data_IF_394153738756
#
_entry.id   IF_394153738756
#
_cell.length_a   1.000
_cell.length_b   1.000
_cell.length_c   1.000
_cell.angle_alpha   90.00
_cell.angle_beta   90.00
_cell.angle_gamma   90.00
#
_symmetry.space_group_name_H-M   'P 1'
#
loop_
_entity.id
_entity.type
_entity.pdbx_description
1 polymer ?
#
# COMPACT_ATOMS: atom_id res chain seq x y z
N UNK A 1 -20.41 -5.14 -6.18
CA UNK A 1 -19.63 -3.72 -6.73
C UNK A 1 -18.06 -4.15 -7.12
N UNK A 2 -17.96 -3.66 -8.74
CA UNK A 2 -16.29 -3.58 -9.06
C UNK A 2 -16.09 -2.32 -9.26
N UNK A 3 -15.24 -2.24 -9.60
CA UNK A 3 -14.22 -0.39 -9.83
C UNK A 3 -15.37 -0.04 -10.75
N UNK A 4 -15.93 -0.32 -11.39
CA UNK A 4 -16.21 0.49 -12.78
C UNK A 4 -17.78 1.02 -12.39
N UNK A 5 -18.68 0.07 -10.90
CA UNK A 5 -19.86 0.37 -10.44
C UNK A 5 -19.38 1.65 -9.19
N UNK A 6 -17.84 1.68 -8.84
CA UNK A 6 -17.15 2.90 -7.79
C UNK A 6 -17.17 3.56 -8.97
N UNK A 7 -16.54 3.81 -9.36
CA UNK A 7 -16.53 4.99 -10.30
C UNK A 7 -17.43 6.18 -11.02
N UNK A 8 -18.46 4.98 -11.59
CA UNK A 8 -19.89 5.27 -12.15
C UNK A 8 -20.63 5.87 -10.61
N UNK A 9 -20.55 5.47 -9.20
CA UNK A 9 -21.65 6.19 -8.69
C UNK A 9 -20.96 7.67 -8.11
N UNK A 10 -19.07 7.21 -8.06
CA UNK A 10 -18.40 8.72 -7.64
C UNK A 10 -19.15 9.66 -8.60
N UNK A 11 -18.82 9.13 -10.07
CA UNK A 11 -18.72 10.36 -10.94
C UNK A 11 -20.79 10.95 -10.56
N UNK A 12 -21.42 10.06 -10.65
CA UNK A 12 -22.82 10.55 -10.35
C UNK A 12 -22.93 11.68 -9.48
N UNK A 13 -22.26 11.13 -7.64
CA UNK A 13 -22.54 11.92 -6.90
C UNK A 13 -21.74 13.45 -6.78
N UNK A 14 -20.91 13.36 -7.41
CA UNK A 14 -20.03 14.51 -7.40
C UNK A 14 -20.22 15.48 -8.72
N UNK A 15 -21.03 14.92 -9.64
CA UNK A 15 -21.05 15.80 -11.17
C UNK A 15 -19.89 15.26 -11.80
N UNK A 16 -19.09 14.82 -10.96
CA UNK A 16 -17.76 15.02 -12.54
C UNK A 16 -17.51 13.93 -13.57
N UNK A 17 -16.84 13.76 -14.53
CA UNK A 17 -16.63 13.45 -15.45
C UNK A 17 -15.54 12.18 -15.43
N UNK A 18 -16.21 10.88 -15.56
CA UNK A 18 -15.66 9.49 -15.24
C UNK A 18 -14.23 9.41 -15.43
N UNK A 19 -13.40 10.13 -16.48
CA UNK A 19 -12.13 10.14 -16.60
C UNK A 19 -11.05 11.17 -15.37
N UNK A 20 -12.15 11.78 -14.80
CA UNK A 20 -11.23 12.90 -13.75
C UNK A 20 -11.73 12.52 -12.55
N UNK A 21 -12.77 11.62 -11.82
CA UNK A 21 -12.58 10.19 -11.07
C UNK A 21 -11.95 9.33 -11.19
N UNK A 22 -11.56 8.85 -12.35
CA UNK A 22 -10.31 7.52 -12.52
C UNK A 22 -9.24 7.90 -12.37
N UNK A 23 -8.53 9.36 -12.47
CA UNK A 23 -7.54 9.84 -12.25
C UNK A 23 -6.79 10.29 -10.93
N UNK A 24 -8.07 10.29 -9.91
CA UNK A 24 -8.05 10.16 -8.66
C UNK A 24 -7.71 8.77 -8.30
N UNK A 25 -7.66 7.68 -8.39
CA UNK A 25 -7.48 6.62 -8.03
C UNK A 25 -8.28 6.27 -7.17
N UNK A 26 -9.12 6.42 -6.76
CA UNK A 26 -10.27 5.38 -5.75
C UNK A 26 -10.40 4.08 -5.71
N UNK A 27 -10.55 3.05 -5.39
CA UNK A 27 -10.69 2.11 -4.66
C UNK A 27 -11.44 1.36 -3.90
N UNK A 28 -12.12 0.14 -4.31
CA UNK A 28 -12.60 -0.74 -3.22
C UNK A 28 -12.02 -0.99 -2.28
N UNK A 29 -12.36 -0.77 -1.58
CA UNK A 29 -11.58 -1.55 0.03
C UNK A 29 -12.32 -2.73 0.15
N UNK A 30 -11.60 -4.11 0.06
CA UNK A 30 -12.21 -5.40 0.15
C UNK A 30 -12.02 -5.57 1.39
N UNK A 31 -12.71 -5.76 2.33
CA UNK A 31 -11.97 -5.56 4.23
C UNK A 31 -13.04 -4.84 4.89
N UNK A 32 -13.76 -5.27 5.78
CA UNK A 32 -13.96 -3.95 7.02
C UNK A 32 -12.32 -3.23 7.62
N UNK A 33 -12.27 -1.62 7.60
CA UNK A 33 -11.38 -1.11 8.16
C UNK A 33 -11.55 -1.79 9.93
N UNK A 34 -10.74 -2.72 9.76
CA UNK A 34 -10.87 -3.23 11.71
C UNK A 34 -9.62 -1.95 11.94
N UNK A 35 -9.93 -1.61 13.46
CA UNK A 35 -9.25 -0.96 13.84
C UNK A 35 -8.43 -1.90 14.27
N UNK A 36 -6.43 -1.48 13.61
CA UNK A 36 -5.79 -2.24 14.70
C UNK A 36 -5.77 -1.60 15.91
N UNK A 37 -5.28 -2.44 16.76
CA UNK A 37 -3.96 -1.97 17.81
C UNK A 37 -2.82 -1.24 17.00
N UNK A 38 -2.38 0.16 17.65
CA UNK A 38 -1.19 0.40 17.24
C UNK A 38 -0.12 -0.52 17.06
N UNK A 39 0.61 -0.83 15.71
CA UNK A 39 1.55 -1.86 15.70
C UNK A 39 3.02 -0.67 16.66
N UNK A 40 3.72 -1.65 17.70
CA UNK A 40 4.96 -0.97 18.41
C UNK A 40 6.22 -1.69 17.48
N UNK A 41 6.89 -0.95 16.71
CA UNK A 41 7.60 -1.19 15.56
C UNK A 41 8.56 -1.16 16.58
N UNK A 42 9.87 -2.04 17.35
CA UNK A 42 11.18 -2.11 17.42
C UNK A 42 12.20 -1.68 16.12
N UNK A 43 12.37 -0.41 15.95
CA UNK A 43 13.76 -0.27 15.05
C UNK A 43 14.66 -0.65 15.41
N UNK A 44 14.99 -1.02 16.36
CA UNK A 44 16.36 -1.66 16.64
C UNK A 44 16.78 -2.64 16.29
N UNK A 45 15.63 -3.76 16.34
CA UNK A 45 15.50 -5.04 15.68
C UNK A 45 15.42 -4.98 14.30
N UNK A 46 15.09 -3.86 13.43
CA UNK A 46 14.35 -4.03 11.98
C UNK A 46 16.26 -3.32 11.78
N UNK A 47 16.66 -2.81 11.97
CA UNK A 47 18.28 -2.14 11.66
C UNK A 47 19.26 -3.34 11.85
N UNK A 48 19.14 -4.00 12.44
CA UNK A 48 20.07 -5.08 13.13
C UNK A 48 19.62 -6.10 11.93
N UNK A 49 18.49 -6.33 11.38
CA UNK A 49 17.84 -7.68 10.48
C UNK A 49 18.48 -7.09 8.82
N UNK A 50 18.40 -5.49 8.91
CA UNK A 50 19.15 -5.31 7.63
C UNK A 50 20.77 -5.65 7.19
N UNK A 51 21.11 -5.35 8.68
CA UNK A 51 22.61 -5.06 8.89
C UNK A 51 23.32 -6.86 8.21
N UNK A 52 22.38 -8.01 9.15
CA UNK A 52 22.85 -9.48 8.91
C UNK A 52 22.52 -9.37 7.42
N UNK A 53 21.74 -9.38 6.76
CA UNK A 53 21.04 -9.56 5.34
C UNK A 53 22.25 -8.82 4.20
N UNK A 54 23.14 -8.08 4.74
CA UNK A 54 23.98 -7.10 4.06
C UNK A 54 25.25 -7.60 3.98
N UNK A 55 25.47 -9.19 4.66
CA UNK A 55 27.31 -9.48 5.00
C UNK A 55 27.65 -9.84 3.48
N UNK A 56 28.05 -9.07 2.59
CA UNK A 56 29.02 -9.63 1.19
C UNK A 56 30.10 -10.66 1.14
N UNK A 57 29.64 -11.69 0.14
CA UNK A 57 30.53 -13.22 0.05
C UNK A 57 31.31 -12.84 -0.14
N UNK A 58 32.51 -13.31 0.61
CA UNK A 58 33.85 -12.99 0.79
C UNK A 58 34.60 -13.25 -0.60
N UNK A 59 34.61 -12.03 -0.84
CA UNK A 59 35.86 -12.28 -2.39
C UNK A 59 36.94 -13.21 -2.30
N UNK A 60 37.36 -14.17 -3.15
CA UNK A 60 37.90 -14.92 -3.39
C UNK A 60 39.58 -14.33 -3.92
N UNK A 61 41.14 -14.71 -3.18
CA UNK A 61 41.81 -14.06 -3.66
C UNK A 61 42.38 -14.83 -4.56
N UNK A 62 42.56 -14.04 -5.55
CA UNK A 62 43.37 -14.39 -7.64
C UNK A 62 44.87 -15.26 -7.29
#
# INVERSE_FOLDING_TARGET
MDQRDLDEAVARATGERLARVRRRGFSLLRGGVMEREPQVVDWDAVDESFRVGMQRPPRKPR
#
